data_IF_924960153204
#
_entry.id   IF_924960153204
#
_cell.length_a   1.000
_cell.length_b   1.000
_cell.length_c   1.000
_cell.angle_alpha   90.00
_cell.angle_beta   90.00
_cell.angle_gamma   90.00
#
_symmetry.space_group_name_H-M   'P 1'
#
loop_
_entity.id
_entity.type
_entity.pdbx_description
1 polymer ?
#
# COMPACT_ATOMS: atom_id res chain seq x y z
N UNK A 1 24.13 -4.58 -16.56
CA UNK A 1 23.56 -5.87 -15.79
C UNK A 1 22.98 -6.45 -17.23
N UNK A 2 23.24 -7.87 -17.28
CA UNK A 2 22.88 -8.76 -18.54
C UNK A 2 21.33 -8.97 -18.65
N UNK A 3 20.93 -9.64 -19.37
CA UNK A 3 19.51 -10.12 -19.40
C UNK A 3 19.09 -11.05 -18.37
N UNK A 4 19.99 -11.70 -18.11
CA UNK A 4 20.02 -12.82 -17.23
C UNK A 4 20.05 -12.70 -15.70
N UNK A 5 20.81 -11.04 -15.56
CA UNK A 5 21.07 -11.03 -13.86
C UNK A 5 19.58 -10.39 -13.85
N UNK A 6 18.77 -9.44 -14.97
CA UNK A 6 17.61 -9.10 -14.96
C UNK A 6 16.46 -10.00 -14.56
N UNK A 7 16.25 -11.16 -15.38
CA UNK A 7 15.78 -12.09 -15.05
C UNK A 7 15.65 -13.14 -13.54
N UNK A 8 16.88 -13.40 -13.14
CA UNK A 8 16.75 -13.40 -11.65
C UNK A 8 16.71 -12.86 -10.82
N UNK A 9 17.01 -11.00 -10.95
CA UNK A 9 16.45 -9.95 -10.20
C UNK A 9 14.91 -10.24 -10.17
N UNK A 10 13.99 -10.39 -11.29
CA UNK A 10 12.52 -10.22 -10.94
C UNK A 10 12.06 -11.26 -10.65
N UNK A 11 12.73 -12.67 -11.23
CA UNK A 11 12.26 -13.96 -10.29
C UNK A 11 11.97 -14.20 -8.63
N UNK A 12 12.39 -13.18 -7.87
CA UNK A 12 13.06 -13.08 -6.68
C UNK A 12 11.90 -12.19 -6.19
N UNK A 13 11.02 -11.54 -6.45
CA UNK A 13 10.42 -10.37 -5.87
C UNK A 13 9.14 -10.40 -6.77
N UNK A 14 8.66 -10.34 -7.51
CA UNK A 14 8.05 -10.27 -8.51
C UNK A 14 6.54 -11.10 -7.80
N UNK A 15 6.85 -12.35 -6.89
CA UNK A 15 5.86 -13.34 -6.43
C UNK A 15 5.18 -12.55 -5.25
N UNK A 16 5.91 -11.90 -4.52
CA UNK A 16 6.10 -11.04 -3.28
C UNK A 16 4.84 -10.31 -3.85
N UNK A 17 5.12 -9.18 -4.45
CA UNK A 17 4.69 -7.88 -5.06
C UNK A 17 3.41 -8.35 -5.61
N UNK A 18 2.89 -9.39 -6.58
CA UNK A 18 1.49 -9.88 -6.93
C UNK A 18 0.87 -10.37 -5.90
N UNK A 19 1.76 -11.38 -4.63
CA UNK A 19 0.70 -11.01 -3.62
C UNK A 19 0.52 -9.95 -2.69
N UNK A 20 1.22 -9.13 -2.69
CA UNK A 20 1.17 -7.57 -2.04
C UNK A 20 -0.30 -7.13 -2.71
N UNK A 21 -0.15 -6.96 -4.61
CA UNK A 21 -1.21 -6.29 -4.62
C UNK A 21 -2.91 -6.82 -4.54
N UNK A 22 -2.63 -8.60 -4.38
CA UNK A 22 -3.54 -8.87 -3.90
C UNK A 22 -4.52 -8.80 -3.08
N UNK A 23 -3.56 -8.68 -1.94
CA UNK A 23 -3.64 -8.67 -0.47
C UNK A 23 -4.51 -7.38 -0.13
N UNK A 24 -3.66 -6.03 -0.88
CA UNK A 24 -4.19 -5.02 -0.35
C UNK A 24 -5.38 -4.48 -1.35
N UNK A 25 -5.44 -5.01 -2.75
CA UNK A 25 -6.80 -4.76 -3.42
C UNK A 25 -7.77 -5.21 -2.61
N UNK A 26 -8.11 -6.48 -1.61
CA UNK A 26 -9.09 -6.85 -0.72
C UNK A 26 -9.13 -5.70 0.50
N UNK A 27 -8.59 -5.16 0.53
CA UNK A 27 -8.31 -4.25 1.85
C UNK A 27 -9.46 -3.26 2.05
N UNK A 28 -9.87 -2.64 0.80
CA UNK A 28 -10.88 -1.92 0.92
C UNK A 28 -12.07 -2.65 0.99
N UNK A 29 -12.11 -3.37 0.94
CA UNK A 29 -13.41 -4.55 1.20
C UNK A 29 -13.77 -4.67 2.63
N UNK A 30 -12.57 -5.30 2.98
CA UNK A 30 -12.42 -5.25 4.64
C UNK A 30 -12.30 -4.48 5.29
N UNK A 31 -12.23 -2.77 5.36
CA UNK A 31 -12.67 -2.21 5.94
C UNK A 31 -13.90 -1.62 5.94
N UNK A 32 -14.63 -1.03 4.75
CA UNK A 32 -16.05 -1.18 4.47
C UNK A 32 -16.57 -2.02 5.47
N UNK A 33 -16.73 -3.57 5.23
CA UNK A 33 -17.62 -4.51 6.42
C UNK A 33 -16.74 -4.00 7.92
N UNK A 34 -15.68 -3.60 7.82
CA UNK A 34 -15.19 -3.43 9.52
C UNK A 34 -16.33 -2.10 10.29
N UNK A 35 -16.55 -1.03 9.17
CA UNK A 35 -16.88 -0.07 9.49
C UNK A 35 -18.32 -0.49 9.75
N UNK A 36 -19.19 -1.23 9.49
CA UNK A 36 -20.55 -2.00 10.08
C UNK A 36 -20.50 -1.88 11.24
N UNK A 37 -19.56 -2.14 11.94
CA UNK A 37 -19.81 -2.40 13.25
C UNK A 37 -18.32 -1.81 14.52
N UNK A 38 -17.27 -1.56 13.22
CA UNK A 38 -16.26 -0.69 14.25
C UNK A 38 -16.13 0.56 13.82
N UNK A 39 -16.26 1.51 14.98
CA UNK A 39 -15.49 3.14 14.56
C UNK A 39 -14.23 3.02 13.11
N UNK A 40 -13.94 4.26 12.88
CA UNK A 40 -13.13 4.06 11.99
C UNK A 40 -11.62 3.84 12.97
N UNK A 41 -11.56 4.08 13.88
CA UNK A 41 -10.68 4.10 14.60
C UNK A 41 -10.13 2.41 15.29
N UNK A 42 -11.32 1.96 15.43
CA UNK A 42 -11.46 0.56 15.58
C UNK A 42 -11.37 -0.42 15.27
N UNK A 43 -11.60 -0.47 14.09
CA UNK A 43 -10.87 -0.92 12.55
C UNK A 43 -9.39 -0.53 12.47
N UNK A 44 -8.83 0.68 12.50
CA UNK A 44 -7.42 1.11 12.46
C UNK A 44 -6.73 0.26 13.46
N UNK A 45 -7.12 0.56 14.92
CA UNK A 45 -6.48 -0.04 15.98
C UNK A 45 -6.59 -1.83 15.78
N UNK A 46 -7.78 -2.24 15.34
CA UNK A 46 -7.57 -3.83 15.41
C UNK A 46 -6.82 -4.32 14.23
N UNK A 47 -6.73 -3.96 13.24
CA UNK A 47 -5.98 -3.88 11.82
C UNK A 47 -4.19 -4.02 12.44
N UNK A 48 -3.89 -2.85 13.38
CA UNK A 48 -2.37 -3.10 13.64
C UNK A 48 -2.47 -3.87 14.30
N UNK A 49 -3.15 -3.94 15.45
CA UNK A 49 -3.20 -5.05 16.39
C UNK A 49 -2.87 -6.18 15.85
N UNK A 50 -3.96 -6.87 15.18
CA UNK A 50 -4.25 -8.26 14.91
C UNK A 50 -2.84 -8.65 14.30
N UNK A 51 -2.01 -7.23 13.25
CA UNK A 51 -1.02 -7.47 12.26
C UNK A 51 0.28 -7.72 12.79
N UNK A 52 0.18 -6.93 14.15
CA UNK A 52 1.44 -7.50 14.80
C UNK A 52 1.07 -8.86 15.90
N UNK A 53 0.22 -8.94 16.04
CA UNK A 53 0.23 -10.54 16.53
C UNK A 53 0.96 -11.39 15.59
N UNK A 54 0.12 -11.48 14.29
CA UNK A 54 0.29 -11.99 12.95
C UNK A 54 2.12 -12.18 13.08
N UNK A 55 2.56 -11.27 12.95
CA UNK A 55 3.63 -10.79 12.39
C UNK A 55 4.87 -11.38 14.05
N UNK A 56 4.69 -11.42 14.99
CA UNK A 56 5.15 -11.50 16.67
C UNK A 56 5.05 -13.20 16.13
N UNK A 57 4.13 -13.50 15.68
CA UNK A 57 3.70 -14.95 15.66
C UNK A 57 4.84 -16.07 14.57
N UNK A 58 4.68 -15.21 13.65
CA UNK A 58 5.60 -15.56 12.94
C UNK A 58 6.95 -15.40 12.81
N UNK A 59 7.63 -14.54 13.71
CA UNK A 59 8.69 -14.09 14.09
C UNK A 59 9.44 -15.41 14.95
N UNK A 60 8.54 -15.36 15.79
CA UNK A 60 8.64 -16.30 17.12
C UNK A 60 8.72 -18.04 16.41
N UNK A 61 7.74 -18.28 15.31
CA UNK A 61 8.09 -19.64 14.88
C UNK A 61 9.03 -19.61 14.04
N UNK A 62 9.50 -18.50 13.21
CA UNK A 62 10.85 -19.24 12.27
C UNK A 62 11.71 -18.28 12.83
N UNK A 63 12.22 -17.90 14.43
CA UNK A 63 12.70 -17.57 15.18
C UNK A 63 13.74 -16.31 14.45
N UNK A 64 13.28 -15.54 13.98
CA UNK A 64 13.34 -14.11 13.53
C UNK A 64 13.69 -12.72 15.03
N UNK A 65 14.54 -12.13 15.03
CA UNK A 65 14.96 -11.52 16.10
C UNK A 65 14.32 -9.96 15.50
N UNK A 66 13.42 -9.51 16.88
CA UNK A 66 13.05 -8.45 17.32
C UNK A 66 14.02 -7.29 16.43
N UNK A 67 13.87 -6.12 16.09
CA UNK A 67 14.66 -4.77 15.44
C UNK A 67 15.46 -4.22 16.48
N UNK A 68 16.74 -3.96 15.89
CA UNK A 68 17.89 -3.71 17.01
C UNK A 68 17.37 -2.23 17.14
N UNK A 69 17.67 -1.91 18.32
CA UNK A 69 17.78 -0.22 19.02
C UNK A 69 17.11 0.73 18.14
N UNK A 70 19.12 0.62 17.15
CA UNK A 70 19.27 1.68 16.29
C UNK A 70 18.06 2.08 15.49
N UNK A 71 17.30 0.93 14.93
CA UNK A 71 16.35 1.02 14.01
C UNK A 71 14.85 1.53 14.48
N UNK A 72 14.77 2.12 16.08
CA UNK A 72 13.55 2.56 16.06
C UNK A 72 13.10 3.85 15.98
N UNK A 73 14.22 4.43 16.00
CA UNK A 73 13.81 5.71 14.87
C UNK A 73 13.23 6.11 13.87
N UNK A 74 13.82 4.97 12.73
CA UNK A 74 13.72 5.39 11.44
C UNK A 74 12.03 4.28 11.20
N UNK A 75 11.99 3.66 12.30
CA UNK A 75 10.79 2.50 12.50
C UNK A 75 9.31 3.12 12.76
N UNK A 76 9.63 4.38 13.83
CA UNK A 76 8.87 5.15 14.35
C UNK A 76 8.47 6.13 13.31
N UNK A 77 9.17 6.61 12.43
CA UNK A 77 9.08 7.97 11.44
C UNK A 77 8.46 6.58 10.41
N UNK A 78 8.43 5.75 9.65
CA UNK A 78 7.88 4.83 8.86
C UNK A 78 6.66 4.65 9.29
N UNK A 79 6.31 4.06 11.06
CA UNK A 79 5.02 3.59 11.14
C UNK A 79 4.32 5.05 11.43
N UNK A 80 4.92 6.21 11.10
CA UNK A 80 3.89 7.63 11.42
C UNK A 80 3.13 7.77 9.91
N UNK A 81 4.55 7.44 8.92
CA UNK A 81 4.32 7.88 7.66
C UNK A 81 3.61 6.88 6.93
N UNK A 82 3.48 5.23 7.47
CA UNK A 82 2.62 3.96 6.85
C UNK A 82 1.52 3.78 7.19
N UNK A 83 1.29 4.18 8.74
CA UNK A 83 0.69 3.45 9.77
C UNK A 83 -0.71 4.26 10.70
N UNK A 84 0.07 5.08 11.15
CA UNK A 84 -0.31 5.68 11.90
C UNK A 84 -1.24 7.25 11.36
N UNK A 85 -0.76 7.91 10.37
CA UNK A 85 -1.40 8.76 9.70
C UNK A 85 -2.60 7.93 8.50
N UNK A 86 -1.69 7.56 7.44
CA UNK A 86 -2.97 7.28 6.60
C UNK A 86 -3.62 6.23 7.10
N UNK A 87 -3.58 4.96 8.00
CA UNK A 87 -4.55 4.22 8.37
C UNK A 87 -5.93 4.66 9.17
N UNK A 88 -5.11 5.91 9.72
CA UNK A 88 -6.58 6.93 10.77
C UNK A 88 -7.07 7.53 9.65
N UNK A 89 -6.13 7.90 8.78
CA UNK A 89 -7.03 9.24 7.93
C UNK A 89 -7.92 8.36 6.75
N UNK A 90 -7.65 7.23 5.96
CA UNK A 90 -8.18 6.28 5.15
C UNK A 90 -9.88 6.18 5.53
N UNK A 91 -9.75 5.40 6.52
CA UNK A 91 -11.25 5.43 7.53
C UNK A 91 -12.26 6.17 7.80
N UNK A 92 -11.39 7.38 8.56
CA UNK A 92 -12.41 8.30 8.58
C UNK A 92 -12.54 9.43 7.13
N UNK A 93 -11.37 9.37 6.00
CA UNK A 93 -11.95 9.68 4.43
C UNK A 93 -13.05 9.10 4.08
N UNK A 94 -13.29 7.50 4.01
CA UNK A 94 -14.35 6.60 3.61
C UNK A 94 -15.46 7.16 4.42
N UNK A 95 -15.82 7.69 5.20
CA UNK A 95 -17.07 8.04 5.68
C UNK A 95 -17.66 8.92 5.29
N UNK A 96 -16.57 9.48 4.15
CA UNK A 96 -17.35 11.07 3.48
C UNK A 96 -17.02 11.06 2.18
N UNK A 97 -16.57 10.01 1.59
CA UNK A 97 -16.04 9.76 0.06
C UNK A 97 -16.25 8.10 -0.38
N UNK A 98 -16.64 7.97 -1.39
CA UNK A 98 -16.69 6.53 -1.90
C UNK A 98 -15.39 5.45 -1.46
N UNK A 99 -15.51 4.62 -1.58
CA UNK A 99 -14.22 3.37 -1.63
C UNK A 99 -13.54 3.47 -2.58
N UNK A 100 -13.97 3.76 -4.27
CA UNK A 100 -14.21 4.10 -5.68
C UNK A 100 -12.87 5.03 -5.35
N UNK A 101 -13.31 6.35 -4.99
CA UNK A 101 -12.55 7.51 -5.10
C UNK A 101 -11.20 7.29 -4.19
N UNK A 102 -11.68 6.90 -2.43
CA UNK A 102 -10.12 6.71 -2.05
C UNK A 102 -9.30 5.85 -2.68
N UNK A 103 -9.90 4.91 -3.31
CA UNK A 103 -8.90 3.87 -4.51
C UNK A 103 -8.37 4.52 -5.68
N UNK A 104 -8.78 5.34 -6.04
CA UNK A 104 -8.45 6.86 -7.15
C UNK A 104 -7.21 6.99 -6.54
N UNK A 105 -7.66 7.73 -5.31
CA UNK A 105 -6.39 8.42 -4.93
C UNK A 105 -5.53 7.85 -4.21
N UNK A 106 -5.62 6.84 -3.51
CA UNK A 106 -4.62 5.60 -3.14
C UNK A 106 -3.76 5.81 -4.45
N UNK A 107 -4.31 5.71 -5.93
CA UNK A 107 -3.33 5.49 -6.55
C UNK A 107 -2.31 6.43 -6.82
N UNK A 108 -2.56 7.40 -6.75
CA UNK A 108 -1.68 8.64 -6.61
C UNK A 108 -0.30 8.24 -6.34
N UNK A 109 -0.10 7.50 -5.01
CA UNK A 109 0.94 7.13 -4.46
C UNK A 109 2.22 7.17 -5.06
N UNK A 110 2.42 6.19 -6.38
CA UNK A 110 3.60 6.15 -7.04
C UNK A 110 4.17 7.67 -7.47
N UNK A 111 3.22 8.52 -7.84
CA UNK A 111 3.62 9.59 -8.01
C UNK A 111 3.76 11.17 -7.01
N UNK A 112 3.37 10.43 -6.01
CA UNK A 112 3.57 11.65 -4.74
C UNK A 112 4.78 10.70 -4.61
N UNK A 113 5.49 9.31 -4.15
CA UNK A 113 6.63 8.67 -4.28
C UNK A 113 7.61 9.24 -5.27
N UNK A 114 7.40 9.57 -6.48
CA UNK A 114 8.57 9.91 -7.45
C UNK A 114 8.87 11.43 -7.47
N UNK A 115 7.99 12.31 -6.95
CA UNK A 115 7.63 13.32 -6.21
C UNK A 115 8.62 14.06 -5.16
N UNK A 116 8.67 13.12 -3.97
CA UNK A 116 9.61 12.62 -2.70
C UNK A 116 11.09 12.37 -3.29
N UNK A 117 11.22 11.44 -4.49
CA UNK A 117 12.65 10.98 -4.20
C UNK A 117 13.35 12.20 -5.37
N UNK A 118 12.54 13.13 -6.17
CA UNK A 118 13.18 14.17 -7.12
C UNK A 118 13.75 15.26 -5.87
N UNK A 119 12.64 15.39 -5.01
CA UNK A 119 13.22 16.93 -3.89
C UNK A 119 13.84 16.47 -3.01
N UNK A 120 13.64 15.37 -2.13
CA UNK A 120 14.29 15.23 -1.45
C UNK A 120 14.96 13.68 -1.24
N UNK A 121 14.74 12.33 -1.85
CA UNK A 121 15.52 11.49 -1.62
C UNK A 121 16.47 11.06 -3.42
N UNK A 122 17.48 12.31 -3.47
CA UNK A 122 18.11 11.87 -4.73
C UNK A 122 19.17 10.97 -5.44
N UNK A 123 18.94 9.58 -4.50
CA UNK A 123 19.64 8.82 -4.89
C UNK A 123 19.14 7.87 -5.72
N UNK A 124 17.57 7.60 -5.95
CA UNK A 124 17.37 7.08 -7.22
C UNK A 124 16.77 7.77 -8.35
N UNK A 125 17.35 8.92 -9.06
CA UNK A 125 17.21 9.12 -10.58
C UNK A 125 16.40 8.56 -10.97
N UNK A 126 14.74 8.96 -11.35
CA UNK A 126 13.79 8.29 -12.42
C UNK A 126 14.32 8.52 -13.77
N UNK A 127 14.43 7.27 -14.35
CA UNK A 127 14.29 7.62 -16.05
C UNK A 127 13.10 8.30 -16.89
N UNK A 128 13.74 8.51 -17.40
CA UNK A 128 12.18 9.29 -18.44
C UNK A 128 10.95 8.18 -18.90
N UNK A 129 11.36 6.69 -18.88
CA UNK A 129 10.50 5.60 -19.10
C UNK A 129 9.84 5.48 -18.02
N UNK A 130 10.27 5.49 -16.67
CA UNK A 130 9.74 5.67 -15.70
C UNK A 130 8.56 6.52 -14.93
N UNK A 131 9.00 7.92 -15.15
CA UNK A 131 8.05 8.73 -15.57
C UNK A 131 6.98 8.49 -16.32
N UNK A 132 7.06 7.99 -17.51
CA UNK A 132 5.97 8.08 -18.42
C UNK A 132 5.21 6.58 -18.30
N UNK A 133 6.02 5.81 -17.44
CA UNK A 133 4.58 4.95 -17.27
C UNK A 133 4.26 4.84 -16.17
N UNK A 134 4.65 5.76 -15.04
CA UNK A 134 3.74 6.22 -14.23
C UNK A 134 2.47 7.00 -14.63
N UNK A 135 2.78 8.06 -15.71
CA UNK A 135 1.82 9.01 -15.61
C UNK A 135 0.86 7.76 -17.03
N UNK A 136 1.20 6.62 -17.25
CA UNK A 136 0.03 5.91 -18.59
C UNK A 136 -0.54 5.08 -18.02
N UNK A 137 0.09 4.68 -16.29
CA UNK A 137 -0.57 3.48 -15.44
C UNK A 137 -1.67 4.41 -14.54
N UNK A 138 -1.04 5.59 -14.10
CA UNK A 138 -2.33 6.74 -13.43
C UNK A 138 -3.41 6.83 -14.66
N UNK A 139 -3.21 7.12 -15.43
CA UNK A 139 -4.38 7.26 -16.46
C UNK A 139 -5.27 5.71 -16.98
N UNK A 140 -4.26 5.11 -16.82
CA UNK A 140 -5.46 3.62 -16.45
C UNK A 140 -6.37 3.47 -15.70
N UNK A 141 -5.76 3.54 -14.64
CA UNK A 141 -6.68 3.68 -13.09
C UNK A 141 -7.68 4.58 -13.53
N UNK A 142 -7.64 5.80 -14.10
CA UNK A 142 -8.64 6.87 -14.13
C UNK A 142 -9.99 5.91 -15.63
N UNK A 143 -9.49 5.53 -16.03
CA UNK A 143 -10.09 4.78 -16.80
C UNK A 143 -10.80 3.08 -16.30
N UNK A 144 -10.12 2.92 -15.51
CA UNK A 144 -10.93 1.70 -15.05
C UNK A 144 -11.72 2.02 -13.67
N UNK A 145 -11.40 2.80 -12.91
CA UNK A 145 -12.62 3.33 -12.18
C UNK A 145 -13.64 4.06 -13.03
N UNK A 146 -13.42 4.16 -14.40
CA UNK A 146 -14.96 5.36 -15.04
C UNK A 146 -14.89 6.50 -14.59
N UNK A 147 -14.11 7.35 -13.50
CA UNK A 147 -14.07 8.84 -13.45
C UNK A 147 -15.49 9.61 -14.68
N UNK A 148 -15.86 9.22 -15.63
CA UNK A 148 -17.05 9.91 -16.27
C UNK A 148 -18.40 9.61 -15.54
N UNK A 149 -18.23 8.37 -14.87
CA UNK A 149 -19.47 7.59 -14.18
C UNK A 149 -19.97 8.07 -12.45
N UNK A 150 -18.70 8.93 -11.74
CA UNK A 150 -18.81 10.05 -10.68
C UNK A 150 -19.68 10.94 -11.01
N UNK A 151 -20.87 10.88 -11.40
CA UNK A 151 -21.71 12.21 -11.56
C UNK A 151 -22.12 12.34 -9.88
N UNK A 152 -22.05 13.83 -9.34
CA UNK A 152 -22.88 13.58 -8.20
C UNK A 152 -22.69 13.41 -7.18
N UNK A 153 -21.76 12.56 -7.04
CA UNK A 153 -20.87 12.13 -5.68
C UNK A 153 -21.14 13.35 -4.99
N UNK A 154 -22.00 13.70 -3.52
CA UNK A 154 -21.28 14.68 -2.65
C UNK A 154 -20.10 14.51 -1.64
N UNK A 155 -19.14 13.99 -2.79
CA UNK A 155 -17.62 13.56 -1.95
C UNK A 155 -17.42 14.79 -1.37
N UNK A 156 -16.94 14.85 0.01
CA UNK A 156 -16.56 16.13 0.86
C UNK A 156 -15.06 16.55 0.26
N UNK A 157 -15.07 17.82 0.00
CA UNK A 157 -13.65 18.43 -0.13
C UNK A 157 -12.64 18.38 1.11
N UNK A 158 -13.40 18.00 2.33
CA UNK A 158 -12.71 17.49 3.57
C UNK A 158 -11.98 15.94 2.89
N UNK A 159 -12.57 15.32 2.87
CA UNK A 159 -12.25 13.56 2.91
C UNK A 159 -11.64 13.10 1.78
N UNK A 160 -11.68 14.11 0.76
CA UNK A 160 -10.45 14.08 -0.30
C UNK A 160 -9.21 14.70 0.12
N UNK A 161 -8.94 15.89 1.23
CA UNK A 161 -8.01 16.50 1.50
C UNK A 161 -6.85 15.60 2.48
N UNK A 162 -8.31 14.87 3.24
CA UNK A 162 -7.64 13.83 4.27
C UNK A 162 -6.68 12.72 3.36
N UNK A 163 -7.69 12.22 2.40
CA UNK A 163 -6.71 11.06 1.62
C UNK A 163 -5.73 11.49 0.73
N UNK A 164 -5.59 12.55 0.29
CA UNK A 164 -4.44 13.15 -0.16
C UNK A 164 -2.91 13.16 0.94
N UNK A 165 -3.40 13.82 1.90
CA UNK A 165 -2.57 14.09 2.98
C UNK A 165 -1.86 12.26 3.17
N UNK A 166 -3.12 11.27 3.45
CA UNK A 166 -2.71 10.05 3.78
C UNK A 166 -1.56 9.16 2.47
N UNK A 167 -1.87 10.33 0.94
CA UNK A 167 -0.90 9.54 -0.26
C UNK A 167 -0.20 10.29 -0.14
N UNK A 168 0.13 11.65 0.34
CA UNK A 168 1.54 12.24 0.48
C UNK A 168 2.54 11.21 1.29
N UNK A 169 1.88 11.23 2.73
CA UNK A 169 3.02 10.19 3.41
C UNK A 169 3.56 8.97 2.89
N UNK A 170 2.45 8.16 2.22
CA UNK A 170 2.88 6.94 1.72
C UNK A 170 3.99 7.30 0.66
N UNK A 171 3.57 8.48 -0.22
CA UNK A 171 4.98 8.74 -1.47
C UNK A 171 5.93 8.89 -0.41
N UNK A 172 5.78 9.67 0.90
CA UNK A 172 7.70 10.04 1.50
C UNK A 172 8.25 8.57 1.81
N UNK A 173 7.01 7.71 2.74
CA UNK A 173 7.62 6.34 2.77
C UNK A 173 7.88 5.47 2.56
N UNK A 174 7.93 5.24 1.10
CA UNK A 174 8.53 4.38 0.42
C UNK A 174 10.22 4.94 0.15
N UNK A 175 10.42 5.93 -0.31
CA UNK A 175 11.95 6.48 -0.08
C UNK A 175 12.61 6.34 0.93
N UNK A 176 12.10 7.02 2.35
CA UNK A 176 12.43 6.61 3.56
C UNK A 176 12.66 5.53 3.99
N UNK A 177 11.85 4.34 3.63
CA UNK A 177 12.10 3.58 3.72
C UNK A 177 13.17 2.81 2.92
N UNK A 178 13.87 2.98 2.18
CA UNK A 178 14.26 2.20 0.76
C UNK A 178 16.09 3.03 1.52
N UNK A 179 16.05 4.29 2.03
CA UNK A 179 17.22 4.88 2.48
C UNK A 179 17.56 4.40 3.60
N UNK A 180 17.01 3.97 5.00
CA UNK A 180 17.14 4.54 6.19
C UNK A 180 16.37 2.36 6.80
N UNK A 181 15.96 1.84 5.67
CA UNK A 181 15.64 0.50 6.45
C UNK A 181 16.28 -0.69 5.62
N UNK A 182 16.07 -0.72 4.51
CA UNK A 182 15.71 -1.56 3.55
C UNK A 182 16.65 -1.63 2.75
N UNK A 183 17.24 -0.06 1.86
CA UNK A 183 18.27 -0.10 1.13
C UNK A 183 20.14 -0.25 1.15
N UNK A 184 20.51 -0.07 0.10
CA UNK A 184 22.49 -0.08 -0.17
C UNK A 184 22.95 0.67 0.85
N UNK A 185 22.11 1.87 1.38
CA UNK A 185 22.52 2.93 2.51
C UNK A 185 21.75 2.73 3.92
N UNK A 186 21.05 1.79 4.05
CA UNK A 186 20.69 1.53 5.74
C UNK A 186 21.97 0.77 6.48
N UNK A 187 21.77 0.79 7.58
CA UNK A 187 22.99 0.42 8.57
C UNK A 187 23.32 -1.25 8.51
N UNK A 188 22.51 -1.81 8.54
CA UNK A 188 22.70 -3.04 8.09
C UNK A 188 21.20 -3.63 7.34
N UNK A 189 21.40 -4.74 6.53
CA UNK A 189 20.10 -5.48 6.45
C UNK A 189 19.29 -6.36 7.23
N UNK A 190 18.02 -5.93 7.41
CA UNK A 190 16.95 -6.04 8.56
C UNK A 190 16.17 -7.13 7.54
N UNK A 191 15.65 -8.51 8.47
CA UNK A 191 14.38 -9.37 8.09
C UNK A 191 13.66 -8.52 7.67
N UNK A 192 12.71 -8.99 6.86
CA UNK A 192 11.05 -7.73 6.61
C UNK A 192 10.12 -8.24 7.92
N UNK A 193 10.52 -9.02 8.14
CA UNK A 193 9.19 -9.87 9.43
C UNK A 193 9.79 -8.94 10.99
N UNK A 194 11.25 -8.70 10.62
CA UNK A 194 11.63 -7.83 12.30
C UNK A 194 11.17 -6.19 11.55
N UNK A 195 11.38 -5.90 10.57
CA UNK A 195 10.92 -4.36 10.08
C UNK A 195 9.22 -4.49 10.36
N UNK A 196 8.57 -5.59 9.90
CA UNK A 196 7.11 -5.20 9.62
C UNK A 196 6.61 -5.48 12.00
N UNK A 197 7.22 -6.05 12.21
CA UNK A 197 7.12 -6.05 13.50
C UNK A 197 7.63 -4.44 14.27
N UNK A 198 8.15 -3.96 13.78
CA UNK A 198 8.92 -2.83 14.68
C UNK A 198 8.05 -1.75 14.10
N UNK A 199 7.63 -1.87 12.84
CA UNK A 199 6.49 -0.96 12.08
C UNK A 199 5.40 -0.84 12.74
N UNK A 200 4.88 -2.38 13.01
CA UNK A 200 3.45 -2.43 13.46
C UNK A 200 3.47 -2.02 15.09
N UNK A 201 4.66 -2.64 15.82
CA UNK A 201 4.53 -2.27 17.14
C UNK A 201 4.32 -0.83 17.63
N UNK A 202 5.10 0.18 16.64
CA UNK A 202 5.05 1.50 16.72
C UNK A 202 3.87 2.05 16.91
N UNK A 203 3.12 1.80 15.68
CA UNK A 203 1.52 1.66 15.11
C UNK A 203 0.55 1.64 16.35
N UNK A 204 0.54 0.72 17.12
CA UNK A 204 -0.01 0.31 18.48
C UNK A 204 0.57 1.54 19.13
N UNK A 205 1.58 1.81 19.61
CA UNK A 205 2.08 2.54 20.56
C UNK A 205 1.27 4.51 20.24
N UNK A 206 1.24 4.15 19.05
CA UNK A 206 0.79 5.47 18.19
C UNK A 206 -0.80 6.19 18.34
N UNK A 207 -1.42 4.75 17.90
CA UNK A 207 -2.84 4.87 17.96
C UNK A 207 -3.59 4.39 19.03
N UNK A 208 -2.59 3.60 20.05
CA UNK A 208 -3.42 3.33 21.48
C UNK A 208 -4.29 4.40 22.36
N UNK A 209 -3.41 5.61 22.40
CA UNK A 209 -4.37 6.47 23.03
C UNK A 209 -5.29 7.41 22.11
N UNK A 210 -5.27 6.95 20.98
CA UNK A 210 -6.75 7.90 20.31
C UNK A 210 -7.36 6.44 20.29
N UNK A 211 -7.69 5.57 20.23
CA UNK A 211 -8.90 4.78 20.77
C UNK A 211 -9.56 4.56 21.74
N UNK A 212 -8.40 5.00 22.92
CA UNK A 212 -8.94 5.28 24.29
C UNK A 212 -10.24 5.90 24.18
N UNK A 213 -9.61 6.96 23.24
CA UNK A 213 -10.53 8.69 23.97
C UNK A 213 -11.80 8.24 22.24
N UNK A 214 -11.72 7.81 21.30
CA UNK A 214 -12.92 7.44 20.16
C UNK A 214 -13.75 6.32 20.46
N UNK A 215 -12.86 5.21 21.29
CA UNK A 215 -13.87 4.03 21.49
C UNK A 215 -13.32 3.28 20.21
N UNK A 216 -13.82 1.75 20.09
CA UNK A 216 -13.77 1.08 19.38
C UNK A 216 -15.06 0.30 18.11
N UNK A 217 -16.05 0.00 18.88
CA UNK A 217 -17.56 -0.05 18.11
C UNK A 217 -18.77 1.18 18.25
N UNK A 218 -18.94 1.42 16.80
CA UNK A 218 -20.27 2.06 16.91
C UNK A 218 -21.44 1.78 17.26
N UNK A 219 -21.98 0.30 17.30
CA UNK A 219 -23.06 -0.81 16.36
C UNK A 219 -22.51 -2.04 17.34
N UNK A 220 -23.82 -3.20 17.55
CA UNK A 220 -23.65 -4.35 17.71
C UNK A 220 -22.59 -5.00 16.99
N UNK A 221 -21.69 -5.61 17.96
CA UNK A 221 -20.83 -6.37 16.89
C UNK A 221 -21.01 -7.66 16.51
N UNK A 222 -20.80 -7.85 14.77
CA UNK A 222 -21.17 -9.25 14.31
C UNK A 222 -20.37 -9.70 14.06
N UNK A 223 -20.50 -10.74 13.72
CA UNK A 223 -19.18 -11.96 13.33
C UNK A 223 -18.48 -11.35 11.96
N UNK A 224 -19.13 -11.13 11.17
CA UNK A 224 -18.34 -10.66 9.82
C UNK A 224 -17.32 -9.52 9.31
N UNK A 225 -18.12 -8.43 10.07
CA UNK A 225 -16.70 -7.20 10.47
C UNK A 225 -16.10 -8.11 11.39
N UNK A 226 -15.87 -8.17 12.39
CA UNK A 226 -14.70 -8.89 13.32
C UNK A 226 -14.18 -10.33 12.26
N UNK A 227 -14.51 -10.98 11.42
CA UNK A 227 -13.65 -11.73 10.58
C UNK A 227 -13.16 -10.67 9.48
N UNK A 228 -13.83 -10.14 8.53
CA UNK A 228 -13.16 -8.79 8.46
C UNK A 228 -11.95 -8.11 9.16
N UNK A 229 -12.16 -7.71 9.95
CA UNK A 229 -11.14 -7.14 10.93
C UNK A 229 -9.79 -7.79 11.16
N UNK A 230 -10.07 -9.20 11.36
CA UNK A 230 -9.03 -10.36 11.70
C UNK A 230 -8.40 -10.47 10.02
N UNK A 231 -8.73 -10.70 9.14
CA UNK A 231 -8.05 -10.45 7.90
C UNK A 231 -7.39 -9.21 7.30
N UNK A 232 -8.12 -8.31 7.53
CA UNK A 232 -7.27 -6.89 7.05
C UNK A 232 -6.03 -7.03 8.22
N UNK A 233 -6.46 -7.11 9.56
CA UNK A 233 -5.24 -7.38 9.96
C UNK A 233 -4.25 -8.15 9.79
N UNK A 234 -4.09 -9.85 9.92
CA UNK A 234 -3.49 -10.56 9.87
C UNK A 234 -2.85 -10.94 8.20
N UNK A 235 -3.89 -10.52 7.13
CA UNK A 235 -3.41 -10.10 5.62
C UNK A 235 -2.71 -9.05 5.09
N UNK A 236 -4.00 -8.30 5.38
CA UNK A 236 -3.46 -6.73 4.63
C UNK A 236 -2.06 -6.25 5.57
N UNK A 237 -2.03 -6.29 6.73
CA UNK A 237 -1.56 -5.47 7.16
C UNK A 237 -0.08 -6.66 8.54
N UNK A 238 0.02 -7.36 8.52
CA UNK A 238 0.87 -8.29 9.06
C UNK A 238 1.55 -8.74 8.13
N UNK A 239 1.36 -9.78 7.12
CA UNK A 239 1.54 -10.28 5.92
C UNK A 239 2.33 -9.37 5.09
N UNK A 240 1.33 -8.16 4.84
CA UNK A 240 1.49 -7.62 3.54
C UNK A 240 2.74 -7.00 4.02
N UNK A 241 2.98 -6.25 4.67
CA UNK A 241 4.11 -5.48 5.71
C UNK A 241 5.36 -6.13 5.24
N UNK A 242 5.68 -7.45 5.70
CA UNK A 242 6.90 -7.88 5.45
C UNK A 242 6.87 -8.46 3.98
N UNK A 243 6.09 -8.91 3.42
CA UNK A 243 5.83 -8.94 1.97
C UNK A 243 6.44 -7.20 1.29
N UNK A 244 6.12 -6.43 1.38
CA UNK A 244 6.35 -5.05 1.22
C UNK A 244 7.67 -4.16 1.79
N UNK A 245 8.58 -5.06 2.72
CA UNK A 245 9.73 -5.01 2.88
C UNK A 245 10.55 -5.55 2.32
N UNK A 246 9.80 -7.06 1.91
CA UNK A 246 10.43 -7.79 0.85
C UNK A 246 10.76 -7.13 -0.39
N UNK A 247 9.98 -6.79 -0.68
CA UNK A 247 9.65 -6.05 -2.20
C UNK A 247 10.75 -4.69 -2.36
N UNK A 248 10.46 -3.89 -1.04
CA UNK A 248 11.45 -2.57 -1.13
C UNK A 248 12.89 -3.25 -0.99
N UNK A 249 13.16 -4.42 -0.74
CA UNK A 249 14.79 -4.51 0.01
C UNK A 249 15.15 -5.01 -1.55
N UNK A 250 14.66 -5.91 -2.57
CA UNK A 250 15.18 -6.24 -3.64
C UNK A 250 14.57 -5.75 -5.02
N UNK A 251 13.83 -4.72 -4.72
CA UNK A 251 13.22 -3.67 -5.78
C UNK A 251 13.81 -1.84 -5.60
N UNK A 252 13.37 -1.48 -6.02
CA UNK A 252 14.03 -0.09 -5.73
C UNK A 252 12.43 0.63 -5.20
N UNK A 253 12.16 1.78 -4.46
CA UNK A 253 11.24 2.62 -3.92
C UNK A 253 9.89 3.09 -5.03
N UNK A 254 10.09 3.31 -6.36
CA UNK A 254 8.87 3.56 -7.28
C UNK A 254 9.07 2.07 -7.42
N UNK A 255 9.15 1.13 -7.66
CA UNK A 255 8.49 -0.17 -7.93
C UNK A 255 7.66 -0.35 -6.73
N UNK A 256 8.40 -0.32 -6.05
CA UNK A 256 7.30 -1.38 -4.53
C UNK A 256 6.31 -0.15 -4.48
N UNK A 257 6.30 1.21 -4.64
CA UNK A 257 5.13 1.88 -4.78
C UNK A 257 4.07 1.59 -5.70
N UNK A 258 4.20 1.28 -6.82
CA UNK A 258 3.46 0.95 -7.89
C UNK A 258 2.65 -0.20 -7.61
N UNK A 259 3.08 -1.21 -6.22
CA UNK A 259 1.65 -1.91 -6.38
C UNK A 259 0.49 -1.44 -5.83
N UNK A 260 0.21 -0.23 -5.35
CA UNK A 260 -1.12 0.59 -5.39
C UNK A 260 -1.45 0.97 -6.79
N UNK A 261 -1.04 0.09 -7.72
CA UNK A 261 -1.79 0.20 -9.27
C UNK A 261 -2.43 -1.15 -9.39
N UNK A 262 -1.87 -1.90 -9.07
CA UNK A 262 -2.67 -3.28 -8.99
C UNK A 262 -4.25 -3.17 -7.79
N UNK A 263 -4.05 -2.59 -7.05
CA UNK A 263 -4.88 -2.54 -6.51
C UNK A 263 -6.31 -2.63 -6.76
N UNK A 264 -6.59 -1.23 -7.60
CA UNK A 264 -8.33 -1.19 -8.27
C UNK A 264 -8.42 -2.46 -9.12
N UNK A 265 -7.27 -2.62 -10.20
CA UNK A 265 -6.90 -3.71 -10.97
C UNK A 265 -7.90 -5.37 -10.31
N UNK A 266 -7.34 -5.32 -8.92
CA UNK A 266 -7.59 -6.56 -8.40
C UNK A 266 -9.20 -6.59 -7.80
N UNK A 267 -9.25 -5.13 -7.38
CA UNK A 267 -10.72 -4.94 -6.74
C UNK A 267 -11.88 -5.24 -7.91
N UNK A 268 -11.44 -4.56 -9.11
CA UNK A 268 -12.30 -5.39 -10.08
C UNK A 268 -12.41 -6.43 -10.80
N UNK A 269 -11.35 -7.01 -10.48
CA UNK A 269 -11.43 -9.04 -10.83
C UNK A 269 -11.73 -9.71 -10.04
N UNK A 270 -11.61 -8.94 -8.49
CA UNK A 270 -12.20 -10.10 -7.59
C UNK A 270 -13.99 -9.75 -7.28
N UNK A 271 -14.13 -8.52 -7.39
CA UNK A 271 -15.92 -7.74 -7.96
C UNK A 271 -16.52 -9.00 -8.98
N UNK A 272 -16.07 -8.91 -10.23
CA UNK A 272 -16.63 -9.58 -11.42
C UNK A 272 -16.27 -11.01 -10.93
N UNK A 273 -15.33 -11.67 -10.16
CA UNK A 273 -15.49 -13.43 -9.94
C UNK A 273 -15.90 -13.77 -8.98
N UNK A 274 -16.05 -12.67 -7.92
CA UNK A 274 -16.77 -12.92 -6.53
C UNK A 274 -18.41 -12.69 -6.49
N UNK A 275 -18.96 -11.36 -7.07
CA UNK A 275 -20.03 -11.02 -6.99
C UNK A 275 -20.72 -11.02 -8.62
N UNK A 276 -20.09 -11.75 -9.69
CA UNK A 276 -20.85 -11.91 -11.18
C UNK A 276 -20.75 -10.77 -11.84
N UNK A 277 -20.11 -9.78 -11.10
CA UNK A 277 -20.73 -8.31 -11.90
C UNK A 277 -19.51 -8.10 -13.15
N UNK A 278 -20.61 -7.63 -14.14
CA UNK A 278 -20.49 -7.54 -15.95
C UNK A 278 -19.14 -7.02 -15.61
N UNK A 279 -18.25 -7.00 -16.29
CA UNK A 279 -16.99 -6.39 -16.49
C UNK A 279 -17.07 -5.59 -18.03
N UNK A 280 -17.22 -3.68 -17.34
CA UNK A 280 -17.46 -3.10 -18.09
C UNK A 280 -15.63 -2.97 -19.12
N UNK A 281 -16.47 -2.58 -20.49
CA UNK A 281 -15.52 -1.97 -21.62
C UNK A 281 -14.05 -1.60 -21.07
N UNK A 282 -14.19 -0.26 -20.23
CA UNK A 282 -13.45 0.56 -19.63
C UNK A 282 -12.29 0.33 -18.77
N UNK A 283 -13.42 -1.23 -17.90
CA UNK A 283 -12.13 -1.82 -17.22
C UNK A 283 -11.19 -2.65 -17.79
N UNK A 284 -11.87 -3.09 -18.88
CA UNK A 284 -10.56 -3.56 -19.56
C UNK A 284 -9.55 -3.23 -20.17
N UNK A 285 -9.61 -1.83 -20.77
CA UNK A 285 -8.92 -1.01 -21.80
C UNK A 285 -7.82 -0.45 -20.66
N UNK A 286 -8.69 0.01 -19.20
CA UNK A 286 -8.34 0.62 -18.04
C UNK A 286 -7.09 -0.24 -17.91
N UNK A 287 -7.21 -1.44 -17.06
CA UNK A 287 -6.69 -2.50 -16.24
C UNK A 287 -5.27 -2.60 -17.59
N UNK A 288 -5.70 -3.17 -18.81
CA UNK A 288 -4.49 -3.21 -19.78
C UNK A 288 -3.30 -1.78 -19.72
N UNK A 289 -3.99 -0.75 -19.50
CA UNK A 289 -3.18 1.00 -19.05
C UNK A 289 -2.25 0.58 -18.24
N UNK A 290 -3.23 0.14 -17.05
CA UNK A 290 -2.62 0.34 -15.66
C UNK A 290 -0.73 -0.64 -15.85
N UNK A 291 -1.23 -2.38 -16.46
CA UNK A 291 -0.09 -2.81 -16.42
C UNK A 291 0.84 -2.88 -17.36
N UNK A 292 0.86 -2.34 -18.58
CA UNK A 292 1.62 -1.43 -19.39
C UNK A 292 2.11 -0.45 -18.58
N UNK A 293 1.84 0.40 -18.12
CA UNK A 293 2.51 1.65 -17.38
C UNK A 293 3.03 1.38 -16.18
N UNK A 294 2.49 0.04 -15.62
CA UNK A 294 3.49 -0.11 -14.20
C UNK A 294 4.53 -1.51 -14.33
N UNK A 295 4.53 -2.12 -15.84
CA UNK A 295 5.62 -2.62 -16.27
C UNK A 295 6.68 -1.92 -17.21
N UNK A 296 6.13 -0.71 -17.84
CA UNK A 296 7.08 0.54 -18.63
C UNK A 296 8.10 1.10 -17.01
N UNK A 297 7.38 1.46 -16.54
CA UNK A 297 8.13 1.85 -15.41
C UNK A 297 8.89 1.16 -14.23
N UNK A 298 8.49 -0.11 -14.50
CA UNK A 298 9.62 -1.24 -13.87
C UNK A 298 10.75 -1.55 -14.49
N UNK A 299 10.97 -0.68 -16.02
CA UNK A 299 11.47 -0.87 -17.10
C UNK A 299 11.25 -2.66 -17.39
N UNK A 300 10.44 -3.43 -17.43
CA UNK A 300 10.34 -4.28 -18.20
C UNK A 300 9.83 -4.19 -19.58
N UNK A 301 9.50 -2.95 -20.13
CA UNK A 301 9.12 -2.56 -21.32
C UNK A 301 10.09 -1.33 -21.69
N UNK A 302 11.17 -1.81 -22.00
CA UNK A 302 11.63 -0.80 -23.36
C UNK A 302 11.33 -0.10 -23.76
N UNK A 303 11.44 1.58 -23.29
CA UNK A 303 10.34 2.52 -24.34
C UNK A 303 11.47 3.11 -25.32
N UNK A 304 12.83 3.47 -24.80
CA UNK A 304 13.81 3.77 -25.49
C UNK A 304 15.28 3.02 -25.32
N UNK A 305 15.24 2.11 -27.07
CA UNK A 305 16.85 2.01 -26.63
C UNK A 305 18.00 3.04 -26.30
N UNK A 306 18.24 2.67 -25.26
CA UNK A 306 19.76 3.77 -25.17
C UNK A 306 20.26 3.93 -26.32
N UNK A 307 20.56 4.57 -27.44
CA UNK A 307 21.65 4.76 -28.64
C UNK A 307 22.92 5.30 -27.71
N UNK A 308 23.44 4.97 -27.42
CA UNK A 308 25.33 5.24 -26.59
C UNK A 308 26.06 5.52 -28.02
#
# INVERSE_FOLDING_TARGET
>A
MTSIERSTTYARWLPAYLALALIWGCSFLFIEVGLESFTPMGVTFGRITIGLATVLLLSLLTRIRLPPRWSWGPLFIASLLWVGIPWTLFPIAQTMVTSSLAGIINAVTPLMTLLAIMIAFREERPSRARIIGLFVGFLGILVVVGVWNLREDTSSLAGIGLLLIAVACYGIAFPFARRYLTGPTAREPLHPLSLATGLLGWGVIVTGPVIVITGVNEAPIRLTPVLSVIALGALGSGIAYALNFFVTQNADATTASTVTYLTPLVAVIVGSLVLAEPLAWHQAVGGALVVLGAATAQGLIPLVRSTR
#
